data_IF_408007159602
#
_entry.id   IF_408007159602
#
_cell.length_a   1.000
_cell.length_b   1.000
_cell.length_c   1.000
_cell.angle_alpha   90.00
_cell.angle_beta   90.00
_cell.angle_gamma   90.00
#
_symmetry.space_group_name_H-M   'P 1'
#
loop_
_entity.id
_entity.type
_entity.pdbx_description
1 polymer ?
#
# COMPACT_ATOMS: atom_id res chain seq x y z
N UNK A 1 4.76 -20.53 12.72
CA UNK A 1 4.25 -19.94 13.29
C UNK A 1 3.12 -21.35 14.00
N UNK A 2 3.93 -22.01 15.22
CA UNK A 2 3.61 -23.60 15.46
C UNK A 2 2.80 -23.52 17.14
N UNK A 3 2.76 -22.12 17.61
CA UNK A 3 2.33 -22.29 18.95
C UNK A 3 0.91 -20.99 18.83
N UNK A 4 0.12 -21.69 19.46
CA UNK A 4 -1.59 -21.07 19.16
C UNK A 4 -1.04 -20.33 20.74
N UNK A 5 -1.28 -18.85 21.12
CA UNK A 5 -1.44 -18.65 22.05
C UNK A 5 -3.30 -18.97 22.65
N UNK A 6 -3.49 -19.30 23.96
CA UNK A 6 -4.50 -19.79 24.68
C UNK A 6 -5.60 -18.68 24.83
N UNK A 7 -5.33 -17.81 25.17
CA UNK A 7 -6.00 -16.45 25.09
C UNK A 7 -7.06 -15.70 24.26
N UNK A 8 -6.45 -15.96 22.85
CA UNK A 8 -6.56 -15.33 21.67
C UNK A 8 -6.84 -15.60 20.26
N UNK A 9 -5.95 -17.04 20.62
CA UNK A 9 -5.68 -17.87 19.56
C UNK A 9 -4.63 -17.02 18.16
N UNK A 10 -4.29 -16.24 18.62
CA UNK A 10 -3.26 -15.57 18.08
C UNK A 10 -1.52 -16.86 17.64
N UNK A 11 -1.67 -16.63 16.39
CA UNK A 11 -0.47 -17.89 15.70
C UNK A 11 0.89 -17.34 16.75
N UNK A 12 1.86 -17.51 16.97
CA UNK A 12 2.86 -17.29 17.33
C UNK A 12 4.19 -17.56 16.83
N UNK A 13 5.26 -17.36 16.97
CA UNK A 13 7.16 -17.83 16.70
C UNK A 13 7.52 -18.52 17.62
N UNK A 14 8.06 -19.63 17.49
CA UNK A 14 8.64 -20.60 18.69
C UNK A 14 9.23 -19.76 19.94
N UNK A 15 9.92 -18.53 19.75
CA UNK A 15 10.65 -17.57 20.71
C UNK A 15 10.14 -16.47 21.05
N UNK A 16 8.39 -16.14 20.29
CA UNK A 16 8.40 -14.87 20.33
C UNK A 16 7.59 -14.99 22.43
N UNK A 17 7.92 -13.81 22.98
CA UNK A 17 7.64 -13.65 24.31
C UNK A 17 5.98 -14.00 24.58
N UNK A 18 5.65 -14.24 25.75
CA UNK A 18 3.99 -14.67 26.27
C UNK A 18 3.04 -13.55 26.25
N UNK A 19 3.61 -12.05 25.92
CA UNK A 19 2.81 -11.42 26.55
C UNK A 19 2.45 -10.66 24.80
N UNK A 20 3.42 -10.92 23.87
CA UNK A 20 3.31 -10.03 22.44
C UNK A 20 2.10 -10.10 22.09
N UNK A 21 0.62 -10.77 21.60
CA UNK A 21 -0.29 -10.97 21.33
C UNK A 21 -1.24 -10.29 22.58
N UNK A 22 -1.96 -10.31 23.97
CA UNK A 22 -2.59 -9.82 24.25
C UNK A 22 -2.16 -9.66 25.36
N UNK A 23 -0.95 -9.27 26.01
CA UNK A 23 -0.12 -9.49 27.20
C UNK A 23 -0.52 -10.52 28.08
N UNK A 24 -0.52 -11.50 27.88
CA UNK A 24 -0.92 -13.27 28.63
C UNK A 24 -2.50 -12.67 28.76
N UNK A 25 -3.74 -12.49 28.20
CA UNK A 25 -4.85 -12.37 28.81
C UNK A 25 -4.93 -11.02 28.99
N UNK A 26 -4.63 -9.94 29.31
CA UNK A 26 -4.76 -8.82 29.61
C UNK A 26 -5.56 -7.55 28.67
N UNK A 27 -5.55 -8.28 27.23
CA UNK A 27 -6.03 -6.90 26.41
C UNK A 27 -6.84 -8.21 25.40
N UNK A 28 -8.19 -7.77 25.39
CA UNK A 28 -9.07 -8.45 24.60
C UNK A 28 -9.08 -7.38 23.44
N UNK A 29 -9.04 -8.14 22.42
CA UNK A 29 -8.61 -7.76 21.03
C UNK A 29 -9.93 -7.81 20.79
N UNK A 30 -10.39 -6.76 19.29
CA UNK A 30 -11.67 -6.34 19.38
C UNK A 30 -11.42 -8.61 18.01
N UNK A 31 -12.86 -8.18 17.44
CA UNK A 31 -13.21 -9.66 17.26
C UNK A 31 -12.95 -9.15 15.32
N UNK A 32 -11.92 -9.73 14.60
CA UNK A 32 -11.60 -9.64 13.41
C UNK A 32 -12.50 -10.17 12.48
N UNK A 33 -13.38 -9.00 11.86
CA UNK A 33 -14.78 -9.54 11.35
C UNK A 33 -13.92 -10.02 9.66
N UNK A 34 -14.38 -10.68 8.79
CA UNK A 34 -13.94 -11.28 7.64
C UNK A 34 -14.08 -10.09 6.66
N UNK A 35 -13.17 -9.66 6.24
CA UNK A 35 -12.85 -8.75 4.80
C UNK A 35 -14.41 -8.76 3.96
N UNK A 36 -14.75 -7.80 3.38
CA UNK A 36 -15.57 -8.12 2.09
C UNK A 36 -14.86 -9.00 1.21
N UNK A 37 -16.46 -9.97 0.41
CA UNK A 37 -15.72 -11.19 -0.23
C UNK A 37 -14.87 -10.70 -1.23
N UNK A 38 -14.57 -9.70 -2.35
CA UNK A 38 -14.27 -9.58 -2.98
C UNK A 38 -12.95 -9.11 -2.55
N UNK A 39 -12.64 -8.51 -1.20
CA UNK A 39 -10.97 -8.38 -0.68
C UNK A 39 -10.45 -9.62 -0.34
N UNK A 40 -11.34 -10.40 0.29
CA UNK A 40 -10.88 -11.92 0.75
C UNK A 40 -10.72 -13.16 -0.49
N UNK A 41 -11.19 -12.80 -1.86
CA UNK A 41 -11.08 -13.41 -2.90
C UNK A 41 -9.95 -13.02 -3.74
N UNK A 42 -9.35 -11.72 -3.90
CA UNK A 42 -8.49 -10.77 -4.72
C UNK A 42 -6.88 -11.74 -4.29
N UNK A 43 -6.85 -11.92 -3.06
CA UNK A 43 -5.12 -12.80 -2.93
C UNK A 43 -5.44 -14.68 -3.04
N UNK A 44 -6.49 -15.03 -3.06
CA UNK A 44 -6.77 -16.26 -3.75
C UNK A 44 -5.78 -16.65 -4.91
N UNK A 45 -5.51 -16.19 -6.54
CA UNK A 45 -5.22 -16.39 -7.48
C UNK A 45 -5.78 -17.37 -7.84
N UNK A 46 -7.15 -18.21 -7.24
CA UNK A 46 -7.44 -19.19 -8.30
C UNK A 46 -8.18 -19.09 -9.43
N UNK A 47 -9.24 -17.96 -9.34
CA UNK A 47 -10.28 -17.09 -10.44
C UNK A 47 -9.40 -16.49 -11.47
N UNK A 48 -10.19 -16.06 -12.59
CA UNK A 48 -9.36 -15.58 -13.66
C UNK A 48 -8.85 -13.50 -13.09
N UNK A 49 -9.84 -13.06 -12.49
CA UNK A 49 -10.03 -12.18 -11.75
C UNK A 49 -8.83 -11.54 -10.60
N UNK A 50 -8.74 -12.95 -9.76
CA UNK A 50 -7.44 -12.82 -8.69
C UNK A 50 -6.53 -13.19 -9.07
N UNK A 51 -6.16 -14.03 -10.32
CA UNK A 51 -5.11 -14.02 -11.16
C UNK A 51 -4.06 -12.85 -11.33
N UNK A 52 -5.54 -12.46 -12.27
CA UNK A 52 -5.42 -10.68 -13.29
C UNK A 52 -4.59 -9.75 -12.11
N UNK A 53 -5.29 -9.78 -11.33
CA UNK A 53 -5.21 -9.48 -9.94
C UNK A 53 -3.57 -9.15 -9.56
N UNK A 54 -3.40 -10.21 -8.80
CA UNK A 54 -2.13 -10.45 -8.66
C UNK A 54 -0.76 -10.18 -9.82
N UNK A 55 -1.11 -10.47 -10.86
CA UNK A 55 -0.07 -10.24 -11.97
C UNK A 55 0.14 -8.63 -12.22
N UNK A 56 -0.93 -8.13 -12.03
CA UNK A 56 -0.71 -6.27 -12.09
C UNK A 56 -0.87 -5.87 -10.67
N UNK A 57 -0.89 -6.31 -10.05
CA UNK A 57 -1.11 -5.62 -8.09
C UNK A 57 -0.14 -4.48 -8.06
N UNK A 58 1.13 -4.29 -8.52
CA UNK A 58 1.91 -3.04 -8.68
C UNK A 58 1.10 -1.52 -9.69
N UNK A 59 0.82 -1.94 -10.66
CA UNK A 59 -0.36 -1.41 -11.21
C UNK A 59 -1.74 -0.80 -10.42
N UNK A 60 -2.21 -1.73 -10.01
CA UNK A 60 -3.29 -1.60 -8.90
C UNK A 60 -3.06 -0.78 -7.72
N UNK A 61 -1.87 -0.94 -6.97
CA UNK A 61 -1.43 -0.06 -6.08
C UNK A 61 -0.69 0.93 -6.37
N UNK A 62 -0.11 1.45 -7.44
CA UNK A 62 0.17 2.64 -7.77
C UNK A 62 -0.98 3.34 -8.25
N UNK A 63 -1.69 3.38 -8.93
CA UNK A 63 -3.17 3.26 -9.52
C UNK A 63 -3.94 4.27 -8.13
N UNK A 64 -3.90 3.73 -6.74
CA UNK A 64 -3.94 4.42 -5.60
C UNK A 64 -2.91 5.03 -4.32
N UNK A 65 -2.16 5.24 -5.53
CA UNK A 65 -0.82 5.62 -4.08
C UNK A 65 -1.23 6.96 -4.48
N UNK A 66 -1.29 7.31 -2.55
CA UNK A 66 -0.99 8.85 -2.00
C UNK A 66 -0.06 9.61 -2.34
N UNK A 67 1.16 9.31 -2.05
CA UNK A 67 2.35 9.74 -2.22
C UNK A 67 3.12 9.58 -3.16
N UNK A 68 4.25 9.98 -3.17
CA UNK A 68 5.27 9.54 -4.17
C UNK A 68 6.68 10.36 -3.45
N UNK A 69 7.66 9.65 -4.03
CA UNK A 69 9.28 9.51 -3.60
C UNK A 69 9.52 10.92 -4.48
N UNK A 70 10.12 11.45 -4.34
CA UNK A 70 11.12 12.82 -4.73
C UNK A 70 12.30 12.84 -4.12
N UNK A 71 13.51 13.20 -5.23
CA UNK A 71 14.78 12.73 -4.72
C UNK A 71 15.56 13.97 -4.96
N UNK A 72 16.53 14.71 -4.99
CA UNK A 72 17.11 15.85 -4.97
C UNK A 72 18.08 15.68 -6.22
N UNK A 73 18.53 14.46 -6.05
CA UNK A 73 19.70 14.38 -7.07
C UNK A 73 19.55 12.70 -7.35
N UNK A 74 19.58 12.21 -8.37
CA UNK A 74 19.38 10.91 -9.46
C UNK A 74 21.19 10.66 -10.10
N UNK A 75 21.37 8.87 -9.06
CA UNK A 75 22.72 8.97 -9.39
C UNK A 75 22.05 7.63 -10.14
N UNK A 76 22.65 7.57 -11.31
CA UNK A 76 22.29 6.10 -11.93
C UNK A 76 23.55 5.56 -12.40
N UNK A 77 24.17 4.69 -11.87
CA UNK A 77 25.50 3.66 -11.79
C UNK A 77 24.77 2.50 -12.22
N UNK A 78 25.51 2.11 -13.19
CA UNK A 78 25.18 0.68 -13.82
C UNK A 78 24.06 0.02 -13.59
N UNK A 79 23.28 -1.43 -13.38
CA UNK A 79 22.18 -2.25 -13.27
C UNK A 79 22.49 -2.30 -11.84
N UNK A 80 22.09 -1.10 -11.13
CA UNK A 80 21.43 -1.17 -9.44
C UNK A 80 20.12 -1.42 -9.33
N UNK A 81 19.75 -2.83 -8.87
CA UNK A 81 18.52 -2.94 -8.62
C UNK A 81 17.60 -2.45 -7.70
N UNK A 82 18.48 -1.73 -6.47
CA UNK A 82 17.96 -0.65 -5.68
C UNK A 82 18.64 0.37 -5.73
N UNK A 83 16.82 1.46 -4.83
CA UNK A 83 17.60 3.14 -4.77
C UNK A 83 18.27 3.40 -4.03
N UNK A 84 19.22 3.79 -3.55
CA UNK A 84 20.20 4.04 -2.05
C UNK A 84 19.46 5.43 -2.16
N UNK A 85 18.72 6.06 -0.73
CA UNK A 85 18.53 7.49 -0.48
C UNK A 85 19.60 7.42 1.08
N UNK A 86 20.24 9.00 0.84
CA UNK A 86 21.26 9.66 1.68
C UNK A 86 20.89 11.01 2.37
N UNK A 87 20.85 10.50 3.38
CA UNK A 87 20.01 11.79 4.20
C UNK A 87 19.18 11.76 4.72
N UNK A 88 17.97 12.60 5.33
CA UNK A 88 16.68 12.17 5.54
C UNK A 88 15.73 12.20 4.94
N UNK A 89 14.53 11.67 4.79
CA UNK A 89 13.39 11.88 4.12
C UNK A 89 12.05 12.46 5.03
N UNK A 90 11.51 13.24 4.41
CA UNK A 90 10.67 13.91 5.00
C UNK A 90 10.02 14.16 4.47
N UNK A 91 8.11 14.05 4.87
CA UNK A 91 7.18 13.99 3.90
C UNK A 91 6.98 15.68 3.63
N UNK A 92 6.79 15.53 2.40
CA UNK A 92 6.63 16.90 1.65
C UNK A 92 4.98 16.75 0.94
N UNK A 93 3.66 17.26 1.96
CA UNK A 93 2.51 17.33 1.98
C UNK A 93 2.14 18.68 0.89
N UNK A 94 2.02 18.60 -0.20
CA UNK A 94 1.49 19.73 -1.38
C UNK A 94 0.34 20.55 -0.54
N UNK A 95 -0.18 20.99 -1.68
CA UNK A 95 -1.43 22.28 -1.47
C UNK A 95 -2.64 21.13 -2.27
N UNK A 96 -3.73 20.91 -1.45
CA UNK A 96 -4.80 19.89 -1.41
C UNK A 96 -5.76 20.91 -3.06
N UNK A 97 -5.39 22.10 -3.26
CA UNK A 97 -5.79 22.44 -4.94
C UNK A 97 -4.29 22.32 -5.66
N UNK A 98 -4.63 22.07 -7.00
CA UNK A 98 -3.84 22.16 -7.97
C UNK A 98 -2.98 23.97 -8.12
N UNK A 99 -2.31 23.79 -8.70
CA UNK A 99 -1.09 25.10 -8.88
C UNK A 99 -2.14 25.77 -9.96
N UNK A 100 -2.61 27.24 -10.57
CA UNK A 100 -2.76 27.95 -11.85
C UNK A 100 -2.26 27.03 -12.89
N UNK A 101 -3.24 26.75 -13.29
CA UNK A 101 -2.75 26.14 -15.19
C UNK A 101 -1.81 24.43 -14.86
N UNK A 102 -2.35 23.79 -13.83
CA UNK A 102 -1.83 22.50 -13.23
C UNK A 102 -2.83 21.67 -13.06
N UNK A 103 -2.28 20.41 -13.80
CA UNK A 103 -3.31 19.16 -13.13
C UNK A 103 -3.37 18.82 -11.96
N UNK A 104 -4.55 18.54 -11.73
CA UNK A 104 -4.82 17.59 -10.19
C UNK A 104 -3.91 16.18 -10.27
N UNK A 105 -2.81 16.09 -9.36
CA UNK A 105 -2.25 14.76 -9.03
C UNK A 105 -1.95 14.52 -7.78
N UNK A 106 -1.87 13.22 -7.66
CA UNK A 106 -2.22 12.09 -6.73
C UNK A 106 -3.04 12.59 -5.53
N UNK A 107 -3.20 12.74 -3.98
CA UNK A 107 -4.08 13.31 -3.69
C UNK A 107 -5.33 13.65 -4.14
N UNK A 108 -4.96 15.11 -5.15
CA UNK A 108 -5.73 16.09 -5.56
C UNK A 108 -6.98 15.43 -6.77
N UNK A 109 -6.67 14.13 -6.99
CA UNK A 109 -7.51 13.51 -8.04
C UNK A 109 -8.91 13.29 -7.24
N UNK A 110 -8.77 12.82 -6.22
CA UNK A 110 -9.51 12.38 -4.87
C UNK A 110 -11.01 13.11 -4.87
N UNK A 111 -10.51 14.77 -4.88
CA UNK A 111 -11.51 16.17 -4.46
C UNK A 111 -11.75 16.71 -5.57
N UNK A 112 -10.67 16.74 -7.00
CA UNK A 112 -11.11 17.61 -7.60
C UNK A 112 -11.29 16.93 -9.22
N UNK A 113 -10.98 15.77 -9.22
CA UNK A 113 -11.76 15.12 -10.82
C UNK A 113 -13.10 14.14 -10.93
N UNK A 114 -13.31 14.77 -11.79
CA UNK A 114 -14.54 13.77 -12.01
C UNK A 114 -14.22 12.71 -12.03
N UNK A 115 -15.56 11.93 -11.53
CA UNK A 115 -15.33 10.18 -11.34
C UNK A 115 -14.88 9.37 -12.35
N UNK A 116 -15.30 10.00 -13.72
CA UNK A 116 -15.04 8.99 -15.28
C UNK A 116 -13.57 9.24 -15.45
N UNK A 117 -12.79 10.55 -14.84
CA UNK A 117 -11.69 10.97 -15.74
C UNK A 117 -10.29 10.51 -14.53
N UNK A 118 -10.91 9.96 -13.47
CA UNK A 118 -9.46 9.60 -12.11
C UNK A 118 -9.18 8.79 -13.05
N UNK A 119 -9.26 7.75 -13.18
CA UNK A 119 -8.56 6.33 -13.74
C UNK A 119 -7.53 6.89 -14.73
N UNK A 120 -8.25 7.46 -16.33
CA UNK A 120 -6.95 8.08 -17.03
C UNK A 120 -6.28 9.46 -16.39
N UNK A 121 -6.36 10.02 -15.26
CA UNK A 121 -5.57 10.95 -14.50
C UNK A 121 -4.24 10.10 -14.05
N UNK A 122 -4.84 9.31 -13.40
CA UNK A 122 -4.28 7.93 -12.58
C UNK A 122 -3.12 7.34 -13.44
N UNK A 123 -3.10 6.79 -14.29
CA UNK A 123 -2.70 6.34 -15.55
C UNK A 123 -1.43 6.71 -15.95
N UNK A 124 -1.82 8.37 -16.24
CA UNK A 124 -1.41 8.96 -17.02
C UNK A 124 0.14 9.77 -16.06
N UNK A 125 -0.01 9.33 -14.73
CA UNK A 125 0.90 10.09 -13.81
C UNK A 125 1.84 8.36 -13.15
N UNK A 126 1.34 7.26 -13.28
CA UNK A 126 1.92 6.01 -13.10
C UNK A 126 2.35 5.28 -13.67
N UNK A 127 2.63 5.90 -15.09
CA UNK A 127 3.84 5.59 -16.35
C UNK A 127 5.21 4.03 -15.97
N UNK A 128 5.50 4.35 -14.87
CA UNK A 128 6.88 3.56 -14.37
C UNK A 128 6.49 2.59 -13.86
N UNK A 129 5.13 2.11 -13.81
CA UNK A 129 4.87 0.73 -12.70
C UNK A 129 4.78 -0.43 -13.70
N UNK A 130 6.17 -0.71 -14.57
CA UNK A 130 6.01 -1.94 -15.08
C UNK A 130 6.12 -2.85 -14.05
#
# INVERSE_FOLDING_TARGET
MDKICMYCSALKFKNETPRMCCASGKVKQPELHPPPELLSTLPSGVTREPKRFLENIRKYNSCFQMTSFGVMNIVRENYMPTFRVQGQIYHRAGSLLPLPDADHKFLQIYFMAKTDEQIQQRCNYNAGTR
#
